data_IF_258629298284
#
_entry.id   IF_258629298284
#
_cell.length_a   1.000
_cell.length_b   1.000
_cell.length_c   1.000
_cell.angle_alpha   90.00
_cell.angle_beta   90.00
_cell.angle_gamma   90.00
#
_symmetry.space_group_name_H-M   'P 1'
#
loop_
_entity.id
_entity.type
_entity.pdbx_description
1 polymer ?
#
# COMPACT_ATOMS: atom_id res chain seq x y z
N UNK A 1 -21.07 3.65 -0.36
CA UNK A 1 -20.63 4.79 1.00
C UNK A 1 -19.31 4.02 1.06
N UNK A 2 -18.45 4.65 0.68
CA UNK A 2 -17.59 4.66 1.57
C UNK A 2 -16.49 5.94 0.93
N UNK A 3 -16.60 7.33 1.60
CA UNK A 3 -16.20 8.28 1.14
C UNK A 3 -14.85 8.15 1.74
N UNK A 4 -13.95 7.43 1.72
CA UNK A 4 -12.66 6.98 1.47
C UNK A 4 -11.32 8.09 0.85
N UNK A 5 -11.80 9.45 1.62
CA UNK A 5 -10.64 10.03 1.06
C UNK A 5 -8.89 10.25 1.74
N UNK A 6 -9.26 8.70 2.23
CA UNK A 6 -7.46 8.56 2.45
C UNK A 6 -7.21 7.39 1.88
N UNK A 7 -6.14 7.14 1.41
CA UNK A 7 -5.26 6.22 0.53
C UNK A 7 -4.84 4.70 1.64
N UNK A 8 -5.32 3.77 1.27
CA UNK A 8 -4.86 2.47 2.53
C UNK A 8 -3.69 1.54 1.26
N UNK A 9 -2.44 1.80 2.15
CA UNK A 9 -1.80 0.39 1.73
C UNK A 9 -1.97 -0.77 2.60
N UNK A 10 -1.46 -1.53 2.03
CA UNK A 10 -1.26 -2.95 3.69
C UNK A 10 0.14 -3.14 2.88
N UNK A 11 0.97 -3.14 4.38
CA UNK A 11 2.01 -3.56 4.57
C UNK A 11 2.23 -4.81 5.75
N UNK A 12 3.20 -5.96 5.64
CA UNK A 12 3.97 -6.80 6.52
C UNK A 12 3.73 -6.20 7.64
N UNK A 13 3.41 -6.85 8.88
CA UNK A 13 3.31 -6.50 9.99
C UNK A 13 4.58 -6.17 11.07
N UNK A 14 5.23 -7.50 10.54
CA UNK A 14 6.94 -7.52 11.07
C UNK A 14 7.79 -8.30 10.38
N UNK A 15 9.32 -8.06 10.66
CA UNK A 15 10.13 -8.77 9.91
C UNK A 15 11.19 -7.69 9.02
N UNK A 16 11.75 -8.49 8.26
CA UNK A 16 13.00 -7.71 7.19
C UNK A 16 12.03 -6.41 6.51
N UNK A 17 10.86 -7.15 5.57
CA UNK A 17 10.19 -6.05 4.79
C UNK A 17 9.53 -4.97 5.01
N UNK A 18 8.85 -5.35 6.81
CA UNK A 18 8.10 -4.25 7.64
C UNK A 18 9.57 -3.47 7.67
N UNK A 19 10.29 -3.46 8.18
CA UNK A 19 11.38 -2.45 8.32
C UNK A 19 12.30 -1.89 7.31
N UNK A 20 12.17 -2.14 6.06
CA UNK A 20 12.59 -1.68 4.71
C UNK A 20 11.49 -1.26 4.39
N UNK A 21 10.29 -1.26 3.99
CA UNK A 21 8.28 -0.62 3.93
C UNK A 21 8.87 0.75 4.66
N UNK A 22 8.80 0.58 6.26
CA UNK A 22 8.91 1.46 7.18
C UNK A 22 9.89 2.96 6.29
N UNK A 23 11.44 2.25 6.26
CA UNK A 23 12.36 3.50 5.72
C UNK A 23 11.82 3.81 4.33
N UNK A 24 11.24 2.92 3.25
CA UNK A 24 11.18 3.53 1.98
C UNK A 24 9.75 4.49 2.02
N UNK A 25 8.84 4.58 3.07
CA UNK A 25 7.67 5.23 3.35
C UNK A 25 8.07 6.80 4.30
N UNK A 26 9.12 6.53 4.97
CA UNK A 26 10.07 7.60 5.32
C UNK A 26 10.60 8.33 4.51
N UNK A 27 11.41 8.15 3.31
CA UNK A 27 12.22 8.44 2.29
C UNK A 27 11.08 9.07 0.99
N UNK A 28 10.25 8.47 1.25
CA UNK A 28 8.91 9.29 0.72
C UNK A 28 8.25 10.40 0.99
N UNK A 29 8.70 10.63 2.39
CA UNK A 29 8.31 12.29 3.40
C UNK A 29 7.12 11.78 4.03
N UNK A 30 6.54 10.36 4.26
CA UNK A 30 5.13 9.81 4.51
C UNK A 30 5.52 9.60 6.14
N UNK A 31 5.15 10.40 6.93
CA UNK A 31 5.40 10.01 8.50
C UNK A 31 4.16 9.52 9.15
N UNK A 32 4.55 8.70 9.68
CA UNK A 32 3.07 7.27 10.29
C UNK A 32 3.67 7.06 11.43
N UNK A 33 2.76 7.30 12.48
CA UNK A 33 2.74 7.30 14.01
C UNK A 33 2.59 5.26 14.16
N UNK A 34 3.54 4.27 13.53
CA UNK A 34 3.56 2.84 13.91
C UNK A 34 3.27 2.59 15.51
N UNK A 35 2.50 2.91 16.42
CA UNK A 35 2.15 2.40 17.36
C UNK A 35 1.84 0.60 17.17
N UNK A 36 2.76 -0.18 18.08
CA UNK A 36 3.33 -1.73 17.75
C UNK A 36 1.90 -2.37 18.12
N UNK A 37 0.74 -1.94 18.62
CA UNK A 37 -0.41 -2.60 18.62
C UNK A 37 -1.49 -2.26 18.15
N UNK A 38 -1.40 -1.47 17.22
CA UNK A 38 -2.28 -0.80 16.32
C UNK A 38 -2.03 -1.63 15.00
N UNK A 39 -3.72 -2.34 14.22
CA UNK A 39 -3.91 -2.52 13.26
C UNK A 39 -3.89 -2.02 12.24
N UNK A 40 -4.18 -0.27 12.43
CA UNK A 40 -4.13 0.67 11.36
C UNK A 40 -3.30 1.75 12.21
N UNK A 41 -2.33 2.16 11.09
CA UNK A 41 -1.46 3.30 11.34
C UNK A 41 -1.90 4.88 10.39
N UNK A 42 -2.04 5.66 10.99
CA UNK A 42 -2.61 7.05 10.11
C UNK A 42 -1.60 7.83 9.73
N UNK A 43 -1.20 8.05 8.51
CA UNK A 43 -0.08 9.05 8.51
C UNK A 43 -0.79 10.25 8.87
N UNK A 44 0.36 11.28 9.23
CA UNK A 44 0.34 12.48 10.41
C UNK A 44 0.46 14.10 9.06
N UNK A 45 0.64 13.56 7.67
CA UNK A 45 0.99 14.77 6.92
C UNK A 45 0.30 14.09 5.47
N UNK A 46 -0.23 13.42 5.45
CA UNK A 46 -0.82 12.91 4.15
C UNK A 46 -2.07 11.80 4.36
N UNK A 47 -2.96 11.90 3.46
CA UNK A 47 -4.08 11.10 3.63
C UNK A 47 -3.84 10.10 3.15
N UNK A 48 -2.91 9.03 4.13
CA UNK A 48 -2.60 7.87 3.82
C UNK A 48 -2.81 6.94 4.93
N UNK A 49 -3.37 5.71 5.36
CA UNK A 49 -4.13 4.57 6.23
C UNK A 49 -2.70 3.24 5.85
N UNK A 50 -2.26 2.97 6.85
CA UNK A 50 -1.25 1.85 6.84
C UNK A 50 -2.28 1.07 7.36
N UNK A 51 -2.32 0.03 6.56
CA UNK A 51 -2.97 -1.70 7.18
C UNK A 51 -1.64 -2.32 7.61
N UNK A 52 -1.43 -3.04 8.64
CA UNK A 52 -0.63 -4.04 9.19
C UNK A 52 -1.09 -5.99 9.14
N UNK A 53 -1.12 -6.09 8.06
CA UNK A 53 -1.44 -7.61 8.26
C UNK A 53 -0.77 -8.30 7.60
N UNK A 54 -0.78 -9.53 7.46
CA UNK A 54 0.48 -10.87 6.90
C UNK A 54 0.35 -10.57 5.28
N UNK A 55 1.40 -10.93 4.82
CA UNK A 55 1.83 -10.78 3.70
C UNK A 55 0.97 -11.89 2.37
N UNK A 56 0.62 -12.71 3.29
CA UNK A 56 -0.16 -14.02 2.79
C UNK A 56 -1.44 -13.45 2.08
N UNK A 57 -2.10 -12.79 3.23
CA UNK A 57 -3.44 -11.85 2.76
C UNK A 57 -3.47 -10.64 2.03
N UNK A 58 -2.39 -10.16 1.90
CA UNK A 58 -2.40 -8.67 1.10
C UNK A 58 -2.99 -8.99 -0.30
N UNK A 59 -2.55 -9.82 -1.41
CA UNK A 59 -2.99 -9.78 -2.55
C UNK A 59 -4.87 -10.32 -2.42
N UNK A 60 -4.92 -10.85 -1.84
CA UNK A 60 -6.79 -10.99 -1.55
C UNK A 60 -7.09 -9.62 -1.06
N UNK A 61 -6.55 -8.70 -0.15
CA UNK A 61 -7.26 -7.65 -0.05
C UNK A 61 -7.03 -6.70 -0.58
N UNK A 62 -6.06 -6.66 -1.75
CA UNK A 62 -6.02 -5.50 -3.11
C UNK A 62 -7.07 -6.24 -3.87
N UNK A 63 -6.99 -7.67 -3.74
CA UNK A 63 -8.26 -8.10 -5.14
C UNK A 63 -9.60 -7.51 -4.94
N UNK A 64 -9.91 -7.78 -3.40
CA UNK A 64 -11.20 -7.22 -3.05
C UNK A 64 -11.61 -5.91 -2.91
N UNK A 65 -10.20 -5.20 -2.98
CA UNK A 65 -10.12 -3.23 -2.99
C UNK A 65 -10.79 -2.69 -1.72
N UNK A 66 -10.30 -3.76 -1.01
CA UNK A 66 -10.40 -3.57 0.70
C UNK A 66 -9.38 -2.47 0.60
N UNK A 67 -8.11 -2.59 0.41
CA UNK A 67 -6.98 -1.50 0.25
C UNK A 67 -6.45 -1.31 -1.38
N UNK A 68 -6.21 0.16 -1.09
CA UNK A 68 -5.64 0.53 -2.44
C UNK A 68 -4.28 -0.05 -3.00
N UNK A 69 -3.31 -0.22 -2.18
CA UNK A 69 -2.19 -1.05 -2.31
C UNK A 69 -1.82 -1.54 -1.78
N UNK A 70 -0.70 -2.08 -1.58
CA UNK A 70 -0.01 -3.61 -0.85
C UNK A 70 1.09 -3.78 -1.14
N UNK A 71 1.97 -4.09 -0.25
CA UNK A 71 3.58 -3.92 -0.57
C UNK A 71 3.28 -5.62 0.25
N UNK A 72 4.31 -6.09 -0.83
CA UNK A 72 4.81 -7.90 -0.86
C UNK A 72 5.75 -8.31 -1.40
N UNK A 73 6.22 -9.29 -0.67
CA UNK A 73 7.74 -10.09 -1.22
C UNK A 73 7.59 -10.64 -2.54
N UNK A 74 9.09 -10.86 -3.23
CA UNK A 74 9.28 -11.16 -5.08
C UNK A 74 8.02 -12.64 -4.91
N UNK A 75 9.05 -13.56 -3.56
CA UNK A 75 8.08 -14.94 -3.45
C UNK A 75 6.57 -14.71 -3.45
N UNK A 76 6.07 -14.17 -2.46
CA UNK A 76 4.95 -14.40 -2.21
C UNK A 76 4.14 -14.30 -3.51
N UNK A 77 4.27 -12.81 -4.53
CA UNK A 77 3.70 -12.44 -5.84
C UNK A 77 4.00 -13.93 -6.49
N UNK A 78 4.82 -14.40 -6.68
CA UNK A 78 5.57 -15.64 -7.54
C UNK A 78 4.30 -16.75 -7.18
N UNK A 79 4.02 -16.37 -5.76
CA UNK A 79 3.43 -18.26 -5.30
C UNK A 79 1.67 -17.98 -5.58
N UNK A 80 1.30 -16.87 -5.53
CA UNK A 80 0.24 -16.17 -6.19
C UNK A 80 -0.37 -16.10 -7.57
N UNK A 81 0.84 -16.40 -8.52
CA UNK A 81 0.89 -15.98 -10.00
C UNK A 81 1.06 -17.66 -10.06
N UNK A 82 1.45 -18.66 -9.51
CA UNK A 82 1.69 -19.88 -9.40
C UNK A 82 -0.16 -20.21 -9.14
N UNK A 83 -0.83 -19.77 -8.37
CA UNK A 83 -2.46 -19.83 -7.38
C UNK A 83 -3.14 -19.81 -8.65
N UNK A 84 -3.19 -18.61 -9.14
CA UNK A 84 -3.75 -17.77 -10.52
C UNK A 84 -3.72 -17.76 -11.83
N UNK A 85 -4.58 -18.47 -12.43
CA UNK A 85 -3.88 -18.01 -13.72
C UNK A 85 -4.22 -16.89 -14.46
N UNK A 86 -4.60 -15.90 -14.06
CA UNK A 86 -5.08 -14.18 -14.22
C UNK A 86 -5.30 -13.10 -13.13
N UNK A 87 -3.71 -12.82 -12.66
CA UNK A 87 -4.09 -11.78 -11.51
C UNK A 87 -4.28 -10.97 -12.20
N UNK A 88 -5.61 -10.19 -11.45
CA UNK A 88 -6.34 -9.02 -11.91
C UNK A 88 -5.68 -7.38 -10.83
N UNK A 89 -4.41 -7.56 -10.73
CA UNK A 89 -3.65 -6.65 -9.86
C UNK A 89 -2.29 -5.62 -11.01
N UNK A 90 -1.92 -5.03 -10.96
CA UNK A 90 -1.06 -4.12 -11.62
C UNK A 90 0.16 -3.97 -10.65
N UNK A 91 1.15 -4.58 -10.96
CA UNK A 91 2.12 -4.98 -10.56
C UNK A 91 3.42 -3.63 -10.42
N UNK A 92 4.07 -2.66 -9.38
CA UNK A 92 5.32 -1.93 -9.99
C UNK A 92 6.28 -2.61 -8.98
N UNK A 93 7.57 -3.10 -9.59
CA UNK A 93 8.55 -2.93 -8.81
C UNK A 93 9.54 -1.99 -8.88
N UNK A 94 10.14 -1.52 -7.83
CA UNK A 94 10.53 -0.09 -7.50
C UNK A 94 11.86 -0.19 -6.63
N UNK A 95 12.42 -1.49 -5.73
CA UNK A 95 13.66 -2.19 -5.34
C UNK A 95 13.80 -3.60 -5.15
N UNK A 96 14.88 -4.25 -5.26
CA UNK A 96 15.11 -6.20 -5.35
C UNK A 96 14.49 -6.77 -4.10
N UNK A 97 13.99 -6.01 -3.38
CA UNK A 97 12.96 -6.89 -2.32
C UNK A 97 11.38 -6.07 -1.87
N UNK A 98 11.05 -5.18 -2.80
CA UNK A 98 9.68 -4.59 -2.57
C UNK A 98 9.04 -4.56 -3.72
N UNK A 99 7.97 -5.16 -3.78
CA UNK A 99 7.16 -4.93 -4.76
C UNK A 99 6.09 -4.85 -4.15
N UNK A 100 5.28 -3.93 -5.21
CA UNK A 100 3.86 -3.20 -4.95
C UNK A 100 2.92 -4.06 -5.68
N UNK A 101 1.74 -3.80 -5.13
CA UNK A 101 0.58 -4.38 -5.94
C UNK A 101 -0.57 -3.48 -5.54
N UNK A 102 -1.65 -3.51 -6.62
CA UNK A 102 -2.62 -2.50 -6.80
C UNK A 102 -3.95 -3.33 -7.72
N UNK A 103 -4.98 -2.94 -7.51
CA UNK A 103 -6.05 -3.52 -8.16
C UNK A 103 -6.19 -3.07 -9.49
N UNK A 104 -6.34 -3.42 -9.96
CA UNK A 104 -6.53 -3.70 -12.05
C UNK A 104 -8.06 -2.92 -12.12
N UNK A 105 -8.64 -1.70 -12.84
CA UNK A 105 -9.40 -1.58 -13.75
C UNK A 105 -9.27 -0.39 -13.84
N UNK A 106 -9.93 0.57 -12.60
CA UNK A 106 -10.93 1.59 -12.87
C UNK A 106 -10.11 2.86 -12.12
N UNK A 107 -8.86 2.50 -11.18
CA UNK A 107 -8.57 3.08 -10.22
C UNK A 107 -7.46 4.69 -10.64
N UNK A 108 -8.10 5.76 -10.57
CA UNK A 108 -7.58 7.02 -11.27
C UNK A 108 -6.56 7.98 -9.96
N UNK A 109 -5.64 7.00 -9.86
CA UNK A 109 -4.66 7.78 -9.13
C UNK A 109 -4.30 8.92 -9.12
N UNK A 110 -4.47 10.33 -9.72
CA UNK A 110 -3.77 11.13 -10.06
C UNK A 110 -5.30 11.94 -9.52
N UNK A 111 -6.08 11.90 -9.09
CA UNK A 111 -7.67 12.33 -8.82
C UNK A 111 -7.95 12.08 -7.36
N UNK A 112 -7.08 11.05 -6.74
CA UNK A 112 -7.40 11.40 -5.55
C UNK A 112 -6.37 11.84 -4.26
N UNK A 113 -5.45 12.18 -4.99
CA UNK A 113 -4.59 12.81 -4.10
C UNK A 113 -4.43 14.10 -4.39
N UNK A 114 -4.77 15.06 -4.71
CA UNK A 114 -4.92 16.38 -5.53
C UNK A 114 -6.20 17.07 -4.42
N UNK A 115 -5.92 17.03 -3.21
CA UNK A 115 -6.84 18.45 -2.70
C UNK A 115 -6.95 20.04 -3.66
N UNK A 116 -7.62 20.35 -4.58
CA UNK A 116 -7.79 21.65 -5.18
C UNK A 116 -7.42 22.67 -4.20
N UNK A 117 -6.25 23.53 -4.15
CA UNK A 117 -5.79 23.83 -3.38
C UNK A 117 -4.34 23.88 -2.45
N UNK A 118 -3.51 23.37 -2.33
CA UNK A 118 -1.78 23.02 -2.13
C UNK A 118 -1.47 23.90 -3.06
N UNK A 119 -1.57 24.94 -3.67
CA UNK A 119 -0.63 25.99 -4.23
C UNK A 119 0.21 25.91 -3.18
N UNK A 120 1.22 26.06 -3.04
CA UNK A 120 2.56 26.33 -2.80
C UNK A 120 3.45 27.51 -3.36
N UNK A 121 2.85 28.66 -2.85
CA UNK A 121 3.04 30.04 -3.36
C UNK A 121 4.87 29.78 -3.14
N UNK A 122 5.50 30.94 -3.47
CA UNK A 122 6.00 32.67 -3.41
C UNK A 122 4.91 33.53 -4.60
#
# INVERSE_FOLDING_TARGET
MTDNTRLRIAMQKSGRLSDDSRELLARCGIKINLHTQRLIAMAENMPIDILRVRDDDIPGLVMDGVVDLGIIGENVLEEELLKTAAPRVKIHATLPCVVWISAAADFHWQRRLMKPGMARSP
#
